data_IF_256134446970
#
_entry.id   IF_256134446970
#
_cell.length_a   1.000
_cell.length_b   1.000
_cell.length_c   1.000
_cell.angle_alpha   90.00
_cell.angle_beta   90.00
_cell.angle_gamma   90.00
#
_symmetry.space_group_name_H-M   'P 1'
#
loop_
_entity.id
_entity.type
_entity.pdbx_description
1 polymer ?
#
# COMPACT_ATOMS: atom_id res chain seq x y z
N UNK A 1 48.80 -0.51 40.38
CA UNK A 1 48.18 -1.09 38.89
C UNK A 1 46.50 -1.53 39.05
N UNK A 2 45.83 -0.79 40.29
CA UNK A 2 44.26 -0.52 40.20
C UNK A 2 43.04 0.19 39.89
N UNK A 3 43.63 1.06 39.11
CA UNK A 3 43.14 2.33 38.38
C UNK A 3 42.75 2.38 37.22
N UNK A 4 43.06 0.96 36.52
CA UNK A 4 42.38 0.96 34.97
C UNK A 4 41.11 -0.14 34.96
N UNK A 5 40.73 -0.30 35.83
CA UNK A 5 39.56 -1.08 36.09
C UNK A 5 38.37 -0.53 36.47
N UNK A 6 38.93 0.38 36.65
CA UNK A 6 37.58 1.53 36.77
C UNK A 6 36.91 2.68 36.05
N UNK A 7 37.66 2.85 34.79
CA UNK A 7 37.65 3.40 33.65
C UNK A 7 36.47 2.75 32.77
N UNK A 8 36.87 1.11 32.52
CA UNK A 8 36.28 0.28 31.72
C UNK A 8 34.65 0.42 32.24
N UNK A 9 34.55 -0.25 33.62
CA UNK A 9 32.84 0.18 34.16
C UNK A 9 32.55 1.21 33.58
N UNK A 10 32.79 2.47 33.77
CA UNK A 10 32.35 4.00 33.32
C UNK A 10 32.00 3.65 32.40
N UNK A 11 32.67 3.37 31.71
CA UNK A 11 32.48 3.32 29.55
C UNK A 11 31.08 2.13 29.31
N UNK A 12 31.05 1.51 29.89
CA UNK A 12 30.49 0.44 29.69
C UNK A 12 28.86 1.02 30.37
N UNK A 13 28.39 1.93 31.57
CA UNK A 13 27.28 2.45 32.27
C UNK A 13 27.10 3.62 31.28
N UNK A 14 27.99 4.32 31.08
CA UNK A 14 27.65 5.24 30.05
C UNK A 14 27.23 5.04 28.75
N UNK A 15 27.16 3.72 27.99
CA UNK A 15 26.75 3.17 27.09
C UNK A 15 25.81 2.54 27.13
N UNK A 16 25.93 1.81 27.79
CA UNK A 16 24.36 1.33 28.33
C UNK A 16 23.09 2.48 28.92
N UNK A 17 23.55 3.65 29.55
CA UNK A 17 22.49 4.97 29.80
C UNK A 17 22.10 5.28 28.34
N UNK A 18 23.03 5.27 27.40
CA UNK A 18 22.66 5.73 26.28
C UNK A 18 21.88 4.64 25.72
N UNK A 19 21.97 3.72 24.95
CA UNK A 19 21.15 2.88 24.98
C UNK A 19 19.56 2.99 25.28
N UNK A 20 19.79 3.03 26.70
CA UNK A 20 18.93 3.00 27.64
C UNK A 20 17.67 4.37 26.53
N UNK A 21 18.51 5.47 26.93
CA UNK A 21 18.38 7.15 26.69
C UNK A 21 17.34 7.07 24.79
N UNK A 22 17.72 6.33 23.99
CA UNK A 22 17.44 6.21 23.00
C UNK A 22 16.16 5.08 22.88
N UNK A 23 16.61 4.25 23.28
CA UNK A 23 14.89 3.48 23.85
C UNK A 23 13.58 3.94 24.55
N UNK A 24 13.83 4.64 25.41
CA UNK A 24 13.07 6.00 25.77
C UNK A 24 12.62 6.94 25.39
N UNK A 25 13.20 7.44 24.57
CA UNK A 25 12.61 8.51 23.42
C UNK A 25 11.43 8.35 22.35
N UNK A 26 11.96 7.19 21.92
CA UNK A 26 10.95 6.27 21.06
C UNK A 26 9.65 6.12 22.31
N UNK A 27 9.78 5.55 23.34
CA UNK A 27 8.34 5.06 24.43
C UNK A 27 7.80 6.59 24.72
N UNK A 28 8.71 7.57 25.09
CA UNK A 28 8.11 8.99 25.99
C UNK A 28 7.72 9.97 24.64
N UNK A 29 7.27 9.80 23.54
CA UNK A 29 6.60 10.76 22.93
C UNK A 29 6.05 10.13 21.69
N UNK A 30 4.20 9.54 22.69
CA UNK A 30 3.09 9.30 21.73
C UNK A 30 2.12 10.59 21.31
N UNK A 31 2.96 12.02 21.26
CA UNK A 31 2.23 13.04 21.01
C UNK A 31 2.51 14.25 19.98
N UNK A 32 3.56 13.44 19.09
CA UNK A 32 4.12 14.33 17.84
C UNK A 32 2.98 13.76 16.90
N UNK A 33 1.68 14.04 17.18
CA UNK A 33 1.11 13.99 16.24
C UNK A 33 0.18 14.79 16.27
N UNK A 34 -0.25 15.44 15.18
CA UNK A 34 -1.00 17.14 15.33
C UNK A 34 0.08 18.11 14.71
N UNK A 35 1.04 18.77 14.25
CA UNK A 35 1.39 19.51 12.90
C UNK A 35 1.65 19.86 11.69
N UNK A 36 0.56 19.23 10.85
CA UNK A 36 0.47 19.90 9.49
C UNK A 36 -0.38 20.57 9.16
N UNK A 37 -1.10 21.25 10.04
CA UNK A 37 -2.58 21.83 9.89
C UNK A 37 -2.36 23.69 9.83
N UNK A 38 -1.06 24.02 9.12
CA UNK A 38 -1.04 25.40 8.45
C UNK A 38 0.00 25.64 6.94
N UNK A 39 -1.04 25.36 5.86
CA UNK A 39 -0.81 25.02 4.24
C UNK A 39 -1.71 24.66 3.71
N UNK A 40 -3.11 24.48 3.97
CA UNK A 40 -4.06 24.15 2.66
C UNK A 40 -4.24 25.26 1.64
N UNK A 41 -3.58 25.72 0.69
CA UNK A 41 -3.43 26.28 -0.08
C UNK A 41 -4.50 25.95 -0.88
N UNK A 42 -5.74 26.65 -1.03
CA UNK A 42 -6.88 26.35 -1.37
C UNK A 42 -6.58 27.15 -2.76
N UNK A 43 -5.86 26.54 -3.57
CA UNK A 43 -5.55 26.71 -5.04
C UNK A 43 -6.26 25.51 -5.62
N UNK A 44 -7.53 26.05 -6.00
CA UNK A 44 -8.91 25.47 -6.76
C UNK A 44 -7.85 25.79 -8.36
N UNK A 45 -7.09 24.52 -8.70
CA UNK A 45 -7.01 24.64 -10.35
C UNK A 45 -7.39 23.18 -10.71
N UNK A 46 -8.80 23.25 -10.53
CA UNK A 46 -9.29 21.89 -10.97
C UNK A 46 -9.81 23.00 -12.67
N UNK A 47 -7.88 22.33 -13.27
CA UNK A 47 -8.28 22.81 -14.59
C UNK A 47 -7.60 21.56 -14.95
N UNK A 48 -8.52 20.30 -14.77
CA UNK A 48 -8.12 19.43 -15.89
C UNK A 48 -7.77 19.86 -17.25
N UNK A 49 -6.49 19.81 -17.98
CA UNK A 49 -6.45 20.57 -18.79
C UNK A 49 -7.46 19.86 -20.32
N UNK A 50 -8.50 20.63 -21.00
CA UNK A 50 -9.80 19.56 -21.83
C UNK A 50 -8.84 19.80 -22.66
N UNK A 51 -8.01 18.60 -22.67
CA UNK A 51 -7.59 17.50 -23.37
C UNK A 51 -8.35 17.09 -24.60
N UNK A 52 -8.17 17.58 -26.01
CA UNK A 52 -9.19 17.96 -26.83
C UNK A 52 -10.25 16.32 -27.09
N UNK A 53 -11.22 16.04 -27.03
CA UNK A 53 -12.12 14.89 -27.43
C UNK A 53 -11.27 13.98 -28.42
N UNK A 54 -10.32 13.44 -28.56
CA UNK A 54 -9.92 12.37 -29.10
C UNK A 54 -9.98 11.05 -28.45
N UNK A 55 -10.96 10.41 -28.39
CA UNK A 55 -10.44 8.85 -27.85
C UNK A 55 -9.70 8.08 -28.75
N UNK A 56 -8.13 7.92 -27.89
CA UNK A 56 -7.73 7.11 -28.75
C UNK A 56 -7.68 5.56 -28.74
N UNK A 57 -9.40 5.42 -29.73
CA UNK A 57 -9.00 4.30 -30.39
C UNK A 57 -9.76 3.04 -29.31
N UNK A 58 -11.34 2.32 -29.52
CA UNK A 58 -11.61 0.96 -29.48
C UNK A 58 -13.07 0.88 -29.03
N UNK A 59 -13.97 1.61 -29.49
CA UNK A 59 -15.73 0.88 -29.27
C UNK A 59 -15.52 -0.47 -30.17
N UNK A 60 -14.31 -0.85 -30.28
CA UNK A 60 -14.25 -1.80 -30.72
C UNK A 60 -13.17 -3.24 -29.54
N UNK A 61 -13.74 -4.09 -28.79
CA UNK A 61 -13.35 -4.64 -27.98
C UNK A 61 -14.26 -5.49 -27.36
N UNK A 62 -14.24 -6.90 -27.61
CA UNK A 62 -15.16 -7.65 -27.01
C UNK A 62 -15.18 -7.69 -25.37
N UNK A 63 -14.66 -6.74 -24.85
CA UNK A 63 -14.93 -6.42 -23.65
C UNK A 63 -16.46 -5.54 -23.09
N UNK A 64 -16.32 -4.53 -23.93
CA UNK A 64 -17.61 -3.72 -23.94
C UNK A 64 -18.81 -4.50 -22.88
N UNK A 65 -19.34 -5.71 -23.57
CA UNK A 65 -20.80 -6.20 -23.37
C UNK A 65 -20.05 -6.81 -21.68
N UNK A 66 -19.10 -7.48 -21.13
CA UNK A 66 -18.59 -7.49 -20.15
C UNK A 66 -18.04 -6.86 -18.77
N UNK A 67 -18.05 -5.49 -19.44
CA UNK A 67 -17.88 -4.13 -18.19
C UNK A 67 -18.81 -3.76 -18.07
N UNK A 68 -19.46 -3.51 -19.28
CA UNK A 68 -20.89 -2.89 -19.28
C UNK A 68 -20.84 -1.15 -19.95
N UNK A 69 -21.33 -0.05 -20.54
CA UNK A 69 -20.80 0.93 -20.48
C UNK A 69 -20.74 1.59 -18.94
N UNK A 70 -20.11 2.52 -19.30
CA UNK A 70 -19.70 3.59 -18.32
C UNK A 70 -20.44 4.68 -17.93
N UNK A 71 -21.51 4.47 -17.05
CA UNK A 71 -22.53 5.76 -16.80
C UNK A 71 -21.38 7.20 -16.82
N UNK A 72 -20.93 8.07 -17.25
CA UNK A 72 -19.90 9.15 -17.26
C UNK A 72 -19.97 10.14 -15.80
N UNK A 73 -21.53 9.86 -15.30
CA UNK A 73 -21.74 10.97 -14.38
C UNK A 73 -21.35 9.94 -13.23
N UNK A 74 -21.51 8.90 -12.70
CA UNK A 74 -20.79 8.42 -12.04
C UNK A 74 -19.26 9.11 -11.16
N UNK A 75 -18.53 9.23 -12.33
CA UNK A 75 -17.17 9.26 -12.51
C UNK A 75 -16.90 10.37 -12.00
N UNK A 76 -17.73 11.39 -12.26
CA UNK A 76 -17.07 13.07 -12.28
C UNK A 76 -17.58 13.95 -10.81
N UNK A 77 -18.58 13.08 -10.08
CA UNK A 77 -18.57 13.85 -8.89
C UNK A 77 -19.11 12.32 -7.84
N UNK A 78 -18.25 12.47 -6.73
CA UNK A 78 -18.25 11.26 -5.61
C UNK A 78 -19.84 11.57 -4.85
N UNK A 79 -21.11 10.77 -5.08
CA UNK A 79 -22.06 10.86 -4.52
C UNK A 79 -22.25 11.28 -2.87
N UNK A 80 -21.57 10.41 -2.56
CA UNK A 80 -21.15 10.89 -0.89
C UNK A 80 -19.44 11.03 -0.11
N UNK A 81 -19.03 11.79 0.38
CA UNK A 81 -18.20 12.74 0.44
C UNK A 81 -17.36 11.37 1.46
N UNK A 82 -17.80 10.01 2.12
CA UNK A 82 -16.80 9.65 2.54
C UNK A 82 -17.03 8.26 1.53
N UNK A 83 -17.41 7.98 0.12
CA UNK A 83 -17.14 7.26 -1.01
C UNK A 83 -15.66 7.38 -1.67
N UNK A 84 -14.66 8.26 -1.39
CA UNK A 84 -13.48 8.56 -2.30
C UNK A 84 -12.59 8.35 -1.00
N UNK A 85 -12.88 8.51 -0.02
CA UNK A 85 -12.15 7.96 1.31
C UNK A 85 -12.10 6.17 1.64
N UNK A 86 -13.82 5.70 1.46
CA UNK A 86 -13.67 4.38 1.17
C UNK A 86 -12.94 3.46 0.16
N UNK A 87 -12.85 4.11 -1.32
CA UNK A 87 -11.76 3.74 -2.19
C UNK A 87 -10.31 4.01 -1.65
N UNK A 88 -10.07 4.81 -1.16
CA UNK A 88 -8.64 5.16 -0.89
C UNK A 88 -7.92 4.83 0.26
N UNK A 89 -9.28 4.19 1.22
CA UNK A 89 -8.52 3.81 2.20
C UNK A 89 -7.57 2.75 2.43
N UNK A 90 -7.16 2.02 1.87
CA UNK A 90 -5.89 0.98 1.93
C UNK A 90 -4.36 1.76 1.48
N UNK A 91 -4.63 2.54 0.59
CA UNK A 91 -3.90 3.33 0.09
C UNK A 91 -3.26 4.70 0.73
N UNK A 92 -4.45 5.01 1.54
CA UNK A 92 -3.95 6.17 2.65
C UNK A 92 -2.82 5.54 3.85
N UNK A 93 -3.88 4.21 4.12
CA UNK A 93 -2.92 3.06 5.54
C UNK A 93 -1.39 3.12 4.83
N UNK A 94 -1.71 2.39 3.74
CA UNK A 94 -0.07 1.73 3.13
C UNK A 94 0.80 3.39 3.15
N UNK A 95 0.41 4.64 2.71
CA UNK A 95 0.97 5.86 2.90
C UNK A 95 1.52 6.30 4.09
N UNK A 96 0.51 6.24 5.37
CA UNK A 96 1.06 6.32 6.84
C UNK A 96 2.17 5.98 6.89
N UNK A 97 1.74 3.93 6.47
CA UNK A 97 2.79 3.51 7.52
C UNK A 97 4.19 3.23 6.58
N UNK A 98 4.31 4.00 5.47
CA UNK A 98 5.52 4.03 4.80
C UNK A 98 6.60 5.29 5.32
N UNK A 99 5.49 6.88 5.89
CA UNK A 99 6.06 7.68 6.26
C UNK A 99 6.09 7.28 7.71
N UNK A 100 5.74 6.56 8.51
CA UNK A 100 6.12 5.59 9.95
C UNK A 100 7.57 5.46 9.47
N UNK A 101 7.47 4.42 8.76
CA UNK A 101 8.75 3.79 9.16
C UNK A 101 9.93 4.35 8.25
N UNK A 102 9.58 5.24 7.67
CA UNK A 102 10.72 6.43 7.37
C UNK A 102 10.83 7.45 8.52
N UNK A 103 10.15 7.43 9.05
CA UNK A 103 10.44 8.32 10.24
C UNK A 103 10.98 7.52 11.62
N UNK A 104 11.01 6.43 11.65
CA UNK A 104 11.43 5.25 12.32
C UNK A 104 12.69 4.65 12.25
N UNK A 105 12.90 4.16 10.90
CA UNK A 105 13.55 3.58 10.79
C UNK A 105 14.94 4.19 9.38
N UNK A 106 14.27 5.50 9.47
CA UNK A 106 15.23 6.23 7.68
C UNK A 106 14.69 5.37 6.35
N UNK A 107 15.24 6.45 5.21
CA UNK A 107 15.14 6.18 3.68
C UNK A 107 14.69 4.75 3.31
N UNK A 108 15.85 4.36 4.01
CA UNK A 108 16.08 2.36 3.61
C UNK A 108 14.71 1.60 3.54
N UNK A 109 14.08 1.72 5.31
CA UNK A 109 13.11 0.95 5.04
C UNK A 109 12.08 1.13 4.22
N UNK A 110 11.10 1.93 4.06
CA UNK A 110 10.59 1.92 2.98
C UNK A 110 10.58 1.63 0.81
N UNK A 111 11.84 2.20 1.21
CA UNK A 111 12.29 1.64 -0.28
C UNK A 111 12.48 -0.05 -0.45
N UNK A 112 12.97 -0.98 1.05
CA UNK A 112 13.44 -2.30 0.71
C UNK A 112 12.29 -2.97 0.75
N UNK A 113 11.19 -2.29 1.89
CA UNK A 113 9.34 -2.81 1.67
C UNK A 113 8.97 -2.63 0.26
N UNK A 114 9.04 -1.72 -0.20
CA UNK A 114 8.63 -1.23 -1.73
C UNK A 114 9.20 -2.55 -2.49
N UNK A 115 10.57 -2.73 -2.74
CA UNK A 115 10.87 -3.70 -3.56
C UNK A 115 10.28 -5.02 -3.34
N UNK A 116 10.39 -5.39 -2.40
CA UNK A 116 9.79 -6.56 -1.64
C UNK A 116 8.56 -6.50 -2.36
N UNK A 117 7.90 -5.81 -1.85
CA UNK A 117 6.05 -5.63 -2.75
C UNK A 117 5.86 -5.90 -4.06
N UNK A 118 6.95 -4.80 -4.79
CA UNK A 118 6.82 -5.49 -6.45
C UNK A 118 8.08 -7.06 -6.50
N UNK A 119 8.52 -7.45 -6.03
CA UNK A 119 8.83 -8.52 -6.72
C UNK A 119 7.75 -9.54 -5.79
N UNK A 120 7.47 -9.98 -4.98
CA UNK A 120 6.17 -10.82 -4.68
C UNK A 120 5.18 -10.05 -5.53
N UNK A 121 4.09 -9.45 -5.72
CA UNK A 121 3.91 -8.97 -6.75
C UNK A 121 3.94 -9.42 -8.68
N UNK A 122 5.47 -9.85 -9.12
CA UNK A 122 5.64 -10.51 -10.25
C UNK A 122 5.47 -11.73 -10.05
N UNK A 123 6.25 -12.29 -8.87
CA UNK A 123 6.19 -14.07 -8.12
C UNK A 123 4.82 -14.65 -8.00
N UNK A 124 3.78 -14.31 -9.43
CA UNK A 124 2.47 -15.22 -9.45
C UNK A 124 2.63 -16.46 -10.49
N UNK A 125 1.48 -16.89 -10.06
CA UNK A 125 1.04 -18.87 -10.43
C UNK A 125 0.48 -17.82 -11.76
N UNK A 126 0.32 -19.35 -12.72
CA UNK A 126 -0.67 -19.15 -14.44
C UNK A 126 -1.83 -18.86 -13.68
N UNK A 127 -2.48 -17.96 -15.02
CA UNK A 127 -3.42 -17.20 -14.69
C UNK A 127 -4.96 -17.63 -14.09
N UNK A 128 -4.97 -19.64 -14.51
CA UNK A 128 -6.35 -20.07 -14.76
C UNK A 128 -5.66 -20.98 -12.93
N UNK A 129 -4.88 -20.45 -12.35
CA UNK A 129 -4.45 -21.37 -10.83
C UNK A 129 -4.78 -19.97 -9.77
N UNK A 130 -5.47 -20.75 -8.62
CA UNK A 130 -5.97 -19.66 -7.49
C UNK A 130 -4.31 -19.32 -6.99
N UNK A 131 -4.34 -18.12 -7.12
CA UNK A 131 -3.08 -17.46 -6.24
C UNK A 131 -3.31 -16.95 -5.10
N UNK A 132 -3.17 -17.20 -4.17
CA UNK A 132 -3.15 -16.95 -2.77
C UNK A 132 -1.88 -15.58 -2.63
N UNK A 133 -2.48 -14.57 -1.78
CA UNK A 133 -1.79 -12.99 -1.62
C UNK A 133 -0.64 -13.06 -0.32
N UNK A 134 -0.83 -14.25 0.14
CA UNK A 134 -0.10 -14.82 1.69
C UNK A 134 1.06 -13.99 1.52
N UNK A 135 1.81 -14.26 0.82
CA UNK A 135 3.54 -13.34 0.59
C UNK A 135 3.54 -11.68 1.22
N UNK A 136 2.46 -11.14 0.33
CA UNK A 136 1.63 -9.53 0.31
C UNK A 136 1.19 -9.87 1.85
N UNK A 137 0.47 -10.15 1.83
CA UNK A 137 -0.66 -10.21 3.74
C UNK A 137 0.37 -10.22 4.48
N UNK A 138 1.39 -11.24 4.87
CA UNK A 138 2.98 -10.86 5.83
C UNK A 138 3.26 -9.71 5.48
N UNK A 139 3.90 -9.64 4.30
CA UNK A 139 4.33 -8.02 3.99
C UNK A 139 3.83 -6.66 4.57
N UNK A 140 2.32 -6.64 4.55
CA UNK A 140 1.34 -5.63 4.99
C UNK A 140 1.25 -5.76 6.45
N UNK A 141 1.50 -7.19 7.23
CA UNK A 141 1.08 -7.29 8.73
C UNK A 141 -0.34 -7.67 8.41
N UNK A 142 -1.19 -8.08 7.30
CA UNK A 142 -2.40 -8.37 7.14
C UNK A 142 -2.91 -9.93 7.70
N UNK A 143 -1.98 -10.44 7.80
CA UNK A 143 -2.40 -11.78 8.35
C UNK A 143 -2.37 -12.22 9.83
N UNK A 144 -1.81 -11.02 10.46
CA UNK A 144 -2.82 -10.95 12.53
C UNK A 144 -4.04 -10.86 12.20
N UNK A 145 -4.97 -10.65 11.15
CA UNK A 145 -6.02 -9.82 10.89
C UNK A 145 -7.27 -10.01 10.19
N UNK A 146 -8.50 -10.78 10.77
CA UNK A 146 -9.32 -11.62 9.69
C UNK A 146 -10.28 -10.19 9.33
N UNK A 147 -10.34 -9.86 7.52
CA UNK A 147 -11.20 -9.18 7.22
C UNK A 147 -12.28 -9.90 6.72
N UNK A 148 -13.34 -9.12 5.74
CA UNK A 148 -14.30 -9.46 5.54
C UNK A 148 -13.95 -10.24 3.97
N UNK A 149 -13.46 -9.90 3.35
CA UNK A 149 -12.62 -11.22 2.29
C UNK A 149 -12.50 -12.24 2.83
N UNK A 150 -11.65 -13.10 3.71
CA UNK A 150 -11.26 -13.85 4.27
C UNK A 150 -12.67 -14.99 4.56
N UNK A 151 -13.49 -14.66 4.93
CA UNK A 151 -14.72 -14.53 5.09
C UNK A 151 -15.78 -15.11 3.82
N UNK A 152 -15.95 -14.48 2.88
CA UNK A 152 -16.89 -14.18 1.72
C UNK A 152 -16.03 -14.56 0.68
N UNK A 153 -14.67 -14.70 0.29
CA UNK A 153 -13.67 -14.68 -1.02
C UNK A 153 -13.17 -16.28 -0.98
N UNK A 154 -13.96 -16.98 -1.21
CA UNK A 154 -13.82 -18.98 -1.32
C UNK A 154 -13.20 -18.61 -2.41
N UNK A 155 -12.07 -19.59 -2.70
CA UNK A 155 -11.61 -19.82 -3.54
C UNK A 155 -12.41 -20.31 -5.01
N UNK A 156 -13.18 -21.13 -3.84
CA UNK A 156 -13.67 -22.48 -5.22
C UNK A 156 -14.71 -21.81 -5.61
N UNK A 157 -15.69 -20.71 -5.31
CA UNK A 157 -16.27 -20.07 -5.94
C UNK A 157 -15.83 -18.60 -6.73
N UNK A 158 -14.54 -18.47 -7.40
CA UNK A 158 -14.02 -17.92 -7.77
C UNK A 158 -14.21 -17.68 -9.30
N UNK A 159 -15.26 -16.33 -9.48
CA UNK A 159 -15.84 -16.09 -10.67
C UNK A 159 -14.77 -15.59 -12.17
N UNK A 160 -13.03 -15.38 -11.20
CA UNK A 160 -11.70 -15.45 -12.12
C UNK A 160 -11.65 -16.86 -12.78
N UNK A 161 -12.09 -17.62 -12.24
CA UNK A 161 -11.54 -18.81 -13.25
C UNK A 161 -12.20 -19.20 -14.22
N UNK A 162 -11.68 -19.12 -15.36
CA UNK A 162 -12.05 -19.26 -16.91
C UNK A 162 -11.04 -20.30 -17.63
N UNK A 163 -11.68 -20.82 -18.72
CA UNK A 163 -11.25 -22.07 -19.66
C UNK A 163 -9.37 -21.46 -19.62
N UNK A 164 -8.60 -22.25 -19.49
CA UNK A 164 -7.56 -21.98 -19.31
C UNK A 164 -6.99 -21.29 -20.75
N UNK A 165 -7.14 -21.52 -21.91
CA UNK A 165 -6.75 -21.17 -23.47
C UNK A 165 -6.98 -19.60 -22.82
N UNK A 166 -8.16 -19.40 -22.88
CA UNK A 166 -8.46 -17.91 -22.74
C UNK A 166 -8.22 -16.78 -21.72
N UNK A 167 -7.63 -17.77 -20.47
CA UNK A 167 -7.46 -16.68 -19.40
C UNK A 167 -5.90 -16.33 -19.89
N UNK A 168 -4.74 -17.56 -20.61
CA UNK A 168 -3.18 -17.09 -20.95
C UNK A 168 -3.28 -15.90 -22.35
N UNK A 169 -4.26 -16.19 -23.01
CA UNK A 169 -4.70 -15.36 -24.04
C UNK A 169 -4.96 -13.82 -23.43
N UNK A 170 -5.27 -13.79 -22.90
CA UNK A 170 -5.52 -12.79 -21.72
C UNK A 170 -4.67 -12.13 -21.10
N UNK A 171 -4.08 -13.01 -20.54
CA UNK A 171 -2.62 -12.91 -19.87
C UNK A 171 -1.39 -12.26 -20.74
N UNK A 172 -2.01 -12.56 -22.15
CA UNK A 172 -0.74 -11.75 -23.10
C UNK A 172 -0.68 -11.26 -23.94
N UNK A 173 -1.92 -10.57 -23.96
CA UNK A 173 -2.67 -9.42 -24.40
C UNK A 173 -2.73 -9.61 -26.45
N UNK A 174 -3.17 -10.74 -26.49
CA UNK A 174 -4.06 -11.91 -27.68
C UNK A 174 -5.25 -11.46 -27.96
N UNK A 175 -6.10 -11.41 -26.80
CA UNK A 175 -7.37 -10.70 -26.90
C UNK A 175 -8.11 -9.67 -26.00
#
# INVERSE_FOLDING_TARGET
MSHFRSLGAVFYLLYLTAQMKEAQFCYNNPSFVFQESRGASSLLKDSIPITDFSLPGQFEGHGLLRRGFACLKNELVPSHPLELSEKNFQLNQDKTNFAMLRNIQGLHAPLKLQMEFRAVKQAQRLPFLHSSNMALDTLRGNDECISFEDILNDPSQSEVMGEPHMMMEHKLGLL
#
